data_IF_948469651936
#
_entry.id   IF_948469651936
#
_cell.length_a   1.000
_cell.length_b   1.000
_cell.length_c   1.000
_cell.angle_alpha   90.00
_cell.angle_beta   90.00
_cell.angle_gamma   90.00
#
_symmetry.space_group_name_H-M   'P 1'
#
loop_
_entity.id
_entity.type
_entity.pdbx_description
1 polymer ?
#
# COMPACT_ATOMS: atom_id res chain seq x y z
N UNK A 1 11.17 -16.65 -15.71
CA UNK A 1 11.25 -15.28 -14.84
C UNK A 1 10.07 -15.09 -14.35
N UNK A 2 10.19 -15.47 -12.92
CA UNK A 2 8.88 -15.09 -11.68
C UNK A 2 8.56 -13.65 -11.94
N UNK A 3 7.05 -13.19 -11.67
CA UNK A 3 7.03 -12.00 -11.85
C UNK A 3 6.38 -12.05 -10.51
N UNK A 4 6.37 -11.17 -9.40
CA UNK A 4 5.59 -10.61 -8.41
C UNK A 4 4.39 -9.88 -8.68
N UNK A 5 3.20 -10.25 -8.54
CA UNK A 5 1.45 -9.11 -8.83
C UNK A 5 1.37 -8.73 -7.17
N UNK A 6 1.01 -7.35 -7.10
CA UNK A 6 0.28 -6.78 -6.42
C UNK A 6 -1.12 -6.22 -7.41
N UNK A 7 -2.29 -6.08 -6.25
CA UNK A 7 -3.32 -6.07 -6.01
C UNK A 7 -4.01 -4.41 -5.60
N UNK A 8 -4.15 -3.43 -5.95
CA UNK A 8 -4.94 -2.51 -5.17
C UNK A 8 -6.46 -2.96 -4.11
N UNK A 9 -6.36 -2.70 -3.42
CA UNK A 9 -8.28 -2.41 -2.74
C UNK A 9 -9.09 -2.89 -3.89
N UNK A 10 -9.44 -1.24 -4.91
CA UNK A 10 -9.95 -1.01 -5.27
C UNK A 10 -10.06 -2.22 -6.48
N UNK A 11 -9.24 -2.74 -6.94
CA UNK A 11 -8.96 -3.87 -7.98
C UNK A 11 -9.57 -5.20 -7.16
N UNK A 12 -9.05 -5.80 -6.45
CA UNK A 12 -10.56 -7.11 -5.19
C UNK A 12 -11.54 -6.20 -5.04
N UNK A 13 -12.01 -5.25 -4.71
CA UNK A 13 -13.10 -4.58 -4.70
C UNK A 13 -14.55 -5.02 -6.24
N UNK A 14 -13.08 -4.42 -6.96
CA UNK A 14 -14.14 -4.34 -8.71
C UNK A 14 -13.86 -5.89 -9.11
N UNK A 15 -13.15 -6.20 -8.56
CA UNK A 15 -13.62 -7.93 -9.08
C UNK A 15 -13.81 -9.25 -8.61
N UNK A 16 -14.37 -8.67 -6.67
CA UNK A 16 -15.15 -10.03 -6.07
C UNK A 16 -16.22 -9.32 -5.27
N UNK A 17 -16.08 -8.21 -5.32
CA UNK A 17 -17.05 -7.74 -4.36
C UNK A 17 -18.68 -7.38 -4.82
N UNK A 18 -18.74 -7.79 -5.95
CA UNK A 18 -20.09 -8.43 -6.76
C UNK A 18 -20.94 -9.34 -6.54
N UNK A 19 -19.84 -10.37 -6.14
CA UNK A 19 -20.14 -11.76 -6.66
C UNK A 19 -21.23 -12.39 -5.38
N UNK A 20 -21.69 -13.49 -5.47
CA UNK A 20 -23.07 -13.60 -4.50
C UNK A 20 -22.57 -14.53 -3.48
N UNK A 21 -21.67 -15.36 -3.36
CA UNK A 21 -21.43 -16.77 -2.58
C UNK A 21 -19.60 -16.94 -2.49
N UNK A 22 -19.56 -16.89 -1.09
CA UNK A 22 -18.06 -17.33 -1.08
C UNK A 22 -17.14 -18.31 -2.19
N UNK A 23 -18.35 -19.32 -2.38
CA UNK A 23 -17.62 -20.77 -3.16
C UNK A 23 -18.10 -20.07 -4.77
N UNK A 24 -18.02 -19.17 -5.44
CA UNK A 24 -17.65 -18.45 -6.59
C UNK A 24 -16.61 -17.39 -6.47
N UNK A 25 -16.67 -17.12 -4.80
CA UNK A 25 -14.97 -15.79 -4.98
C UNK A 25 -13.78 -17.25 -4.92
N UNK A 26 -14.00 -18.19 -4.32
CA UNK A 26 -13.14 -18.97 -4.13
C UNK A 26 -12.87 -19.43 -6.13
N UNK A 27 -14.22 -19.92 -6.96
CA UNK A 27 -13.35 -20.61 -7.91
C UNK A 27 -12.99 -19.08 -9.08
N UNK A 28 -13.44 -18.16 -8.76
CA UNK A 28 -12.64 -16.98 -9.34
C UNK A 28 -10.99 -16.80 -9.20
N UNK A 29 -10.81 -16.76 -7.51
CA UNK A 29 -9.37 -16.48 -7.69
C UNK A 29 -8.92 -17.93 -7.77
N UNK A 30 -9.22 -19.16 -7.59
CA UNK A 30 -8.19 -20.60 -8.60
C UNK A 30 -8.14 -20.15 -10.15
N UNK A 31 -9.38 -19.53 -10.69
CA UNK A 31 -8.96 -19.71 -12.12
C UNK A 31 -8.03 -18.67 -12.57
N UNK A 32 -8.31 -17.35 -11.52
CA UNK A 32 -6.96 -16.08 -11.61
C UNK A 32 -5.47 -16.83 -11.49
N UNK A 33 -5.39 -17.56 -10.59
CA UNK A 33 -4.31 -17.99 -10.03
C UNK A 33 -3.67 -19.08 -11.09
N UNK A 34 -4.68 -20.07 -11.73
CA UNK A 34 -4.33 -21.31 -12.34
C UNK A 34 -3.61 -20.35 -13.77
N UNK A 35 -4.16 -19.09 -14.30
CA UNK A 35 -3.55 -18.11 -15.28
C UNK A 35 -2.42 -17.50 -14.95
N UNK A 36 -2.09 -17.11 -13.83
CA UNK A 36 -0.77 -16.69 -13.42
C UNK A 36 0.28 -17.45 -13.41
N UNK A 37 -0.20 -18.78 -13.10
CA UNK A 37 0.94 -19.51 -13.06
C UNK A 37 1.32 -19.83 -14.04
N UNK A 38 0.95 -19.96 -15.07
CA UNK A 38 0.98 -20.00 -16.42
C UNK A 38 1.79 -19.13 -17.10
N UNK A 39 1.97 -17.67 -16.43
CA UNK A 39 2.84 -16.74 -17.11
C UNK A 39 3.54 -16.54 -15.77
N UNK A 40 3.66 -17.77 -15.14
CA UNK A 40 5.16 -16.83 -13.69
C UNK A 40 4.83 -16.03 -13.01
N UNK A 41 3.58 -15.52 -12.99
CA UNK A 41 3.15 -14.79 -11.86
C UNK A 41 2.87 -15.62 -10.52
N UNK A 42 3.05 -14.66 -9.36
CA UNK A 42 3.03 -15.01 -7.97
C UNK A 42 2.21 -13.25 -7.46
N UNK A 43 1.46 -14.10 -7.28
CA UNK A 43 0.22 -12.64 -6.24
C UNK A 43 0.91 -12.66 -4.87
N UNK A 44 1.20 -11.35 -4.42
CA UNK A 44 1.48 -11.05 -3.06
C UNK A 44 0.82 -10.08 -2.28
N UNK A 45 0.49 -10.52 -1.69
CA UNK A 45 -0.54 -8.94 -0.16
C UNK A 45 -0.07 -8.11 -0.06
N UNK A 46 -0.30 -7.21 -0.30
CA UNK A 46 0.00 -5.73 0.32
C UNK A 46 -0.39 -5.70 1.68
N UNK A 47 0.17 -5.16 2.59
CA UNK A 47 -0.20 -5.01 4.01
C UNK A 47 -1.38 -3.49 3.83
N UNK A 48 -1.13 -2.64 3.19
CA UNK A 48 -2.11 -1.77 3.19
C UNK A 48 -3.28 -2.22 2.52
N UNK A 49 -3.33 -3.11 1.38
CA UNK A 49 -4.87 -3.40 0.91
C UNK A 49 -5.59 -3.60 1.82
N UNK A 50 -4.85 -4.92 2.76
CA UNK A 50 -5.50 -5.89 3.70
C UNK A 50 -5.61 -4.96 5.19
N UNK A 51 -5.27 -4.16 5.46
CA UNK A 51 -5.52 -3.08 6.73
C UNK A 51 -6.75 -2.19 5.71
N UNK A 52 -6.76 -1.65 4.16
CA UNK A 52 -8.26 -1.10 4.13
C UNK A 52 -9.20 -2.02 4.11
N UNK A 53 -9.13 -2.92 3.59
CA UNK A 53 -10.14 -4.35 3.29
C UNK A 53 -11.10 -4.45 4.87
N UNK A 54 -9.99 -4.80 5.82
CA UNK A 54 -10.39 -5.20 7.29
C UNK A 54 -10.74 -4.17 8.15
N UNK A 55 -10.74 -2.89 7.86
CA UNK A 55 -11.29 -1.25 8.08
C UNK A 55 -12.47 -1.39 7.67
N UNK A 56 -12.57 -1.50 6.65
CA UNK A 56 -14.25 -1.54 6.33
C UNK A 56 -15.67 -2.76 6.55
N UNK A 57 -14.62 -3.50 7.34
CA UNK A 57 -15.31 -4.76 7.94
C UNK A 57 -15.68 -4.41 9.19
N UNK A 58 -15.66 -3.49 10.02
CA UNK A 58 -15.56 -3.07 11.54
C UNK A 58 -17.57 -2.73 11.52
N UNK A 59 -18.06 -2.19 10.40
CA UNK A 59 -19.39 -1.66 10.51
C UNK A 59 -20.27 -1.97 9.35
N UNK A 60 -21.04 -3.27 10.15
CA UNK A 60 -21.73 -3.34 8.49
C UNK A 60 -23.17 -2.58 8.73
N UNK A 61 -23.06 -1.18 8.83
CA UNK A 61 -24.29 -0.55 8.35
C UNK A 61 -24.00 0.05 6.82
N UNK A 62 -22.92 -0.14 6.22
CA UNK A 62 -23.19 -0.30 4.98
C UNK A 62 -23.05 -1.37 4.42
N UNK A 63 -24.29 -1.91 4.00
CA UNK A 63 -24.68 -3.40 3.69
C UNK A 63 -23.56 -3.47 2.16
N UNK A 64 -23.80 -2.86 1.65
CA UNK A 64 -23.08 -3.25 0.24
C UNK A 64 -21.69 -2.85 0.22
N UNK A 65 -21.01 -1.69 1.29
CA UNK A 65 -19.54 -1.92 1.04
C UNK A 65 -19.08 -3.04 2.03
N UNK A 66 -19.86 -3.28 2.84
CA UNK A 66 -19.34 -4.11 3.79
C UNK A 66 -19.07 -5.75 2.83
N UNK A 67 -20.28 -5.90 1.75
CA UNK A 67 -20.59 -7.51 1.60
C UNK A 67 -19.02 -7.37 0.27
N UNK A 68 -19.19 -6.40 -0.18
CA UNK A 68 -17.49 -6.04 -1.25
C UNK A 68 -16.90 -6.30 -0.25
N UNK A 69 -16.22 -5.67 0.97
CA UNK A 69 -14.76 -6.18 1.31
C UNK A 69 -14.80 -6.66 2.02
N UNK A 70 -15.90 -7.85 2.24
CA UNK A 70 -15.42 -9.18 3.13
C UNK A 70 -15.22 -10.35 1.89
N UNK A 71 -15.65 -9.94 0.51
CA UNK A 71 -15.76 -11.00 -0.80
C UNK A 71 -14.31 -10.81 -1.24
N UNK A 72 -14.06 -9.29 -0.97
CA UNK A 72 -12.14 -9.00 -1.83
C UNK A 72 -11.68 -9.51 -0.43
N UNK A 73 -11.90 -9.45 1.09
CA UNK A 73 -10.61 -9.69 1.93
C UNK A 73 -10.52 -11.62 1.69
N UNK A 74 -11.51 -12.40 1.38
CA UNK A 74 -11.96 -13.66 1.09
C UNK A 74 -10.88 -13.33 -0.10
N UNK A 75 -10.96 -13.14 -1.49
CA UNK A 75 -10.11 -13.10 -2.12
C UNK A 75 -8.76 -12.76 -2.51
N UNK A 76 -8.52 -11.60 -1.45
CA UNK A 76 -7.07 -11.89 -1.15
C UNK A 76 -6.13 -12.64 -0.74
N UNK A 77 -6.77 -13.01 0.41
CA UNK A 77 -6.49 -13.94 0.95
C UNK A 77 -5.83 -15.48 0.41
N UNK A 78 -6.85 -16.21 -0.32
CA UNK A 78 -6.96 -17.24 -0.96
C UNK A 78 -6.11 -16.90 -2.74
N UNK A 79 -6.01 -15.63 -2.81
CA UNK A 79 -4.67 -14.87 -4.24
C UNK A 79 -3.07 -15.42 -3.87
N UNK A 80 -2.82 -14.70 -2.05
CA UNK A 80 -1.91 -14.73 -1.99
C UNK A 80 -1.21 -15.71 -1.06
N UNK A 81 -2.28 -16.55 -0.79
CA UNK A 81 -1.77 -17.92 0.45
C UNK A 81 -2.13 -19.26 0.33
N UNK A 82 -1.81 -20.03 1.36
CA UNK A 82 -2.65 -21.37 1.86
C UNK A 82 -2.69 -21.89 3.26
N UNK A 83 -2.88 -22.60 3.35
CA UNK A 83 -3.31 -23.38 4.79
C UNK A 83 -1.70 -23.27 5.56
N UNK A 84 -0.70 -23.63 5.32
CA UNK A 84 0.34 -23.68 5.21
C UNK A 84 1.47 -22.19 5.52
N UNK A 85 1.05 -21.28 4.65
CA UNK A 85 1.82 -19.60 4.10
C UNK A 85 0.77 -19.05 3.89
N UNK A 86 1.56 -17.70 3.70
CA UNK A 86 0.79 -16.37 2.44
C UNK A 86 2.20 -15.42 2.34
N UNK A 87 2.05 -15.03 0.98
CA UNK A 87 3.02 -14.13 0.57
C UNK A 87 2.68 -12.40 0.75
N UNK A 88 3.41 -12.02 1.33
CA UNK A 88 2.97 -10.76 1.77
C UNK A 88 4.33 -9.71 1.09
N UNK A 89 3.58 -8.65 0.74
CA UNK A 89 4.79 -7.49 0.81
C UNK A 89 4.51 -6.46 1.92
N UNK A 90 6.02 -6.08 2.98
CA UNK A 90 5.66 -5.96 3.60
C UNK A 90 5.84 -4.01 3.57
N UNK A 91 5.08 -3.45 4.71
CA UNK A 91 4.96 -2.30 4.38
C UNK A 91 6.86 -1.37 4.19
N UNK A 92 6.48 -0.15 3.82
CA UNK A 92 8.10 0.80 3.50
C UNK A 92 8.70 0.59 4.64
N UNK A 93 8.02 1.02 6.04
CA UNK A 93 9.07 0.74 7.29
C UNK A 93 9.68 -0.25 7.29
N UNK A 94 9.27 -1.21 6.90
CA UNK A 94 10.30 -2.83 7.22
C UNK A 94 11.05 -2.98 6.15
N UNK A 95 10.83 -2.71 4.98
CA UNK A 95 11.63 -2.61 4.05
C UNK A 95 12.75 -1.86 4.23
N UNK A 96 12.53 -0.62 4.82
CA UNK A 96 13.54 0.71 5.55
C UNK A 96 14.88 0.13 6.18
N UNK A 97 13.67 -0.46 7.31
CA UNK A 97 14.72 -0.95 8.44
C UNK A 97 15.25 -2.12 8.30
N UNK A 98 15.70 -2.87 7.41
CA UNK A 98 16.34 -3.81 6.58
C UNK A 98 17.07 -3.16 5.36
N UNK A 99 16.94 -2.60 4.69
CA UNK A 99 17.45 -2.22 3.97
C UNK A 99 19.23 -1.07 4.19
N UNK A 100 18.36 -0.21 4.74
CA UNK A 100 19.41 0.64 5.36
C UNK A 100 19.58 0.55 6.88
N UNK A 101 19.09 -0.24 7.75
CA UNK A 101 19.71 -0.68 9.14
C UNK A 101 20.21 -1.68 9.33
N UNK A 102 20.06 -3.01 8.55
CA UNK A 102 20.35 -4.15 8.75
C UNK A 102 19.83 -5.06 9.56
N UNK A 103 18.26 -4.38 10.10
CA UNK A 103 17.74 -4.67 11.32
C UNK A 103 16.55 -4.90 11.18
N UNK A 104 15.74 -6.15 11.95
CA UNK A 104 14.81 -6.42 11.85
C UNK A 104 13.36 -5.51 12.20
N UNK A 105 12.07 -5.30 11.44
CA UNK A 105 11.73 -4.49 12.03
C UNK A 105 10.36 -4.98 13.16
N UNK A 106 10.57 -6.16 14.10
CA UNK A 106 9.89 -7.29 14.72
C UNK A 106 8.46 -6.87 15.35
N UNK A 107 8.07 -5.75 15.93
CA UNK A 107 7.19 -5.63 16.16
C UNK A 107 6.22 -5.24 15.00
N UNK A 108 6.93 -4.24 14.22
CA UNK A 108 5.94 -4.27 12.35
C UNK A 108 5.55 -5.44 11.98
N UNK A 109 7.00 -6.60 11.90
CA UNK A 109 6.68 -7.35 10.78
C UNK A 109 5.52 -8.26 11.42
N UNK A 110 5.11 -8.64 12.93
CA UNK A 110 4.48 -8.88 13.72
C UNK A 110 3.02 -8.81 13.83
N UNK A 111 3.17 -7.21 13.69
CA UNK A 111 1.56 -6.86 13.39
C UNK A 111 0.70 -7.10 11.99
N UNK A 112 1.75 -6.95 10.90
CA UNK A 112 2.02 -7.99 9.55
C UNK A 112 1.22 -8.95 9.38
N UNK A 113 2.11 -10.15 10.07
CA UNK A 113 1.28 -11.10 10.63
C UNK A 113 -0.04 -11.62 10.76
N UNK A 114 -0.63 -10.34 11.81
CA UNK A 114 -1.66 -10.87 12.44
C UNK A 114 -2.45 -10.34 11.06
N UNK A 115 -2.32 -9.38 10.37
CA UNK A 115 -3.28 -9.13 9.16
C UNK A 115 -3.33 -10.58 7.83
N UNK A 116 -2.63 -10.82 8.17
CA UNK A 116 -2.26 -12.17 7.45
C UNK A 116 -3.32 -13.18 8.19
N UNK A 117 -3.68 -13.08 9.29
CA UNK A 117 -4.04 -14.34 10.20
C UNK A 117 -5.35 -14.13 10.03
N UNK A 118 -5.65 -12.42 10.21
CA UNK A 118 -7.58 -12.25 10.26
C UNK A 118 -8.14 -12.78 8.65
N UNK A 119 -6.99 -12.47 7.91
CA UNK A 119 -7.40 -12.79 6.43
C UNK A 119 -7.72 -14.26 5.98
N UNK A 120 -7.07 -14.86 6.87
CA UNK A 120 -6.92 -16.28 6.44
C UNK A 120 -8.69 -16.41 7.15
N UNK A 121 -8.76 -16.33 8.60
CA UNK A 121 -9.69 -16.70 8.90
C UNK A 121 -11.20 -16.35 8.48
N UNK A 122 -11.21 -15.02 7.53
CA UNK A 122 -12.41 -14.61 6.80
C UNK A 122 -11.89 -15.89 5.77
N UNK A 123 -10.53 -15.81 5.21
CA UNK A 123 -10.94 -16.71 4.27
C UNK A 123 -11.92 -18.61 4.17
N UNK A 124 -11.62 -18.72 5.28
CA UNK A 124 -12.61 -20.19 5.61
C UNK A 124 -13.85 -20.12 6.16
N UNK A 125 -14.69 -18.77 6.80
CA UNK A 125 -15.62 -18.40 7.30
C UNK A 125 -16.05 -17.13 6.96
N UNK A 126 -16.22 -16.53 5.55
CA UNK A 126 -16.67 -15.36 5.40
C UNK A 126 -18.15 -14.89 5.86
N UNK A 127 -17.68 -14.86 7.00
CA UNK A 127 -19.52 -14.03 7.82
C UNK A 127 -19.27 -12.89 8.92
N UNK A 128 -20.47 -12.31 9.32
CA UNK A 128 -20.41 -11.88 10.39
C UNK A 128 -19.78 -12.25 11.46
N UNK A 129 -20.40 -13.13 11.77
CA UNK A 129 -20.09 -14.09 13.13
C UNK A 129 -18.28 -14.59 13.38
N UNK A 130 -17.89 -14.43 11.91
CA UNK A 130 -16.48 -14.22 12.00
C UNK A 130 -15.94 -13.32 12.36
N UNK A 131 -16.16 -11.89 12.04
CA UNK A 131 -15.72 -10.88 11.96
C UNK A 131 -16.31 -10.46 13.42
N UNK A 132 -17.11 -10.90 14.02
CA UNK A 132 -17.74 -10.70 15.45
C UNK A 132 -16.42 -10.89 16.66
N UNK A 133 -16.04 -12.11 16.29
CA UNK A 133 -14.54 -12.71 17.36
C UNK A 133 -13.35 -11.66 17.06
N UNK A 134 -13.15 -10.81 15.54
CA UNK A 134 -12.02 -10.32 15.71
C UNK A 134 -12.50 -8.86 15.63
N UNK A 135 -13.30 -8.80 16.39
CA UNK A 135 -13.52 -7.20 16.05
C UNK A 135 -12.30 -6.45 17.06
N UNK A 136 -11.68 -6.55 17.97
CA UNK A 136 -10.96 -6.01 18.63
C UNK A 136 -9.55 -5.82 18.12
N UNK A 137 -9.16 -6.95 16.88
CA UNK A 137 -8.35 -6.62 16.30
C UNK A 137 -8.79 -5.71 14.63
N UNK A 138 -10.04 -5.43 14.33
CA UNK A 138 -10.05 -4.68 13.49
C UNK A 138 -10.37 -3.07 13.64
N UNK A 139 -10.31 -2.92 15.06
CA UNK A 139 -10.69 -1.86 16.02
C UNK A 139 -9.33 -1.46 15.94
N UNK A 140 -7.77 -2.18 16.67
CA UNK A 140 -6.14 -1.54 16.65
C UNK A 140 -6.39 -1.35 14.97
N UNK A 141 -6.82 -1.84 13.66
CA UNK A 141 -6.11 -1.67 12.41
C UNK A 141 -7.53 -0.78 11.90
N UNK A 142 -8.26 -0.07 12.30
CA UNK A 142 -8.81 0.85 12.04
C UNK A 142 -8.29 2.56 12.99
N UNK A 143 -7.76 1.91 14.12
CA UNK A 143 -6.82 3.19 15.24
C UNK A 143 -5.90 3.71 14.33
N UNK A 144 -5.36 2.83 13.91
CA UNK A 144 -3.64 2.56 13.37
C UNK A 144 -3.97 3.67 11.75
N UNK A 145 -5.21 3.24 11.07
CA UNK A 145 -5.45 4.02 9.96
C UNK A 145 -5.84 5.10 10.22
N UNK A 146 -6.48 5.47 11.14
CA UNK A 146 -6.96 6.79 11.72
C UNK A 146 -6.17 7.08 12.00
N UNK A 147 -4.96 6.89 12.63
CA UNK A 147 -3.47 8.19 12.94
C UNK A 147 -2.87 8.36 11.93
N UNK A 148 -3.10 7.59 10.97
CA UNK A 148 -1.93 7.85 9.85
C UNK A 148 -2.83 8.81 8.92
N UNK A 149 -4.05 8.84 8.80
CA UNK A 149 -4.62 9.80 8.50
C UNK A 149 -4.63 11.08 9.32
N UNK A 150 -4.54 11.03 10.36
CA UNK A 150 -4.63 12.33 11.08
C UNK A 150 -3.02 12.93 10.84
N UNK A 151 -2.39 12.43 11.33
CA UNK A 151 -1.00 12.78 11.04
C UNK A 151 -0.66 13.74 9.42
N UNK A 152 -1.06 13.05 8.56
CA UNK A 152 -0.83 13.63 7.75
C UNK A 152 -1.77 14.86 6.98
N UNK A 153 -3.00 14.79 7.36
CA UNK A 153 -4.32 15.69 7.54
C UNK A 153 -3.75 17.46 8.50
N UNK A 154 -2.63 16.49 9.45
CA UNK A 154 -1.91 17.84 11.00
C UNK A 154 -0.40 18.28 9.64
N UNK A 155 -0.37 17.73 9.25
CA UNK A 155 1.19 18.15 8.18
C UNK A 155 0.64 19.18 7.31
N UNK A 156 -0.54 18.73 6.45
CA UNK A 156 -1.07 19.80 5.19
C UNK A 156 -1.86 20.55 5.65
N UNK A 157 -2.15 20.30 6.99
CA UNK A 157 -2.75 21.96 7.47
C UNK A 157 -1.95 22.90 7.92
N UNK A 158 -0.40 22.54 8.17
CA UNK A 158 0.40 23.46 8.35
C UNK A 158 1.01 23.72 7.28
N UNK A 159 1.15 23.11 6.44
CA UNK A 159 1.51 23.52 5.21
C UNK A 159 0.56 24.39 4.65
N UNK A 160 -0.70 24.65 4.80
CA UNK A 160 -1.46 25.30 4.19
C UNK A 160 -1.87 26.67 4.81
N UNK A 161 -1.35 26.71 6.49
CA UNK A 161 -1.92 27.71 7.05
C UNK A 161 -0.48 28.98 7.25
N UNK A 162 0.93 28.29 6.75
CA UNK A 162 1.99 28.83 5.77
C UNK A 162 1.89 29.86 5.31
N UNK A 163 0.50 30.38 4.26
CA UNK A 163 0.50 30.45 3.29
C UNK A 163 1.32 30.73 2.14
N UNK A 164 0.95 29.44 1.21
CA UNK A 164 2.07 29.16 0.03
C UNK A 164 2.17 30.16 -0.67
N UNK A 165 3.11 30.33 -1.54
CA UNK A 165 3.75 30.85 -2.53
C UNK A 165 4.13 30.39 -3.59
N UNK A 166 3.72 31.01 -4.75
CA UNK A 166 4.38 30.17 -6.34
C UNK A 166 5.92 29.53 -6.02
N UNK A 167 6.46 29.83 -5.21
CA UNK A 167 7.58 29.54 -4.87
C UNK A 167 7.45 28.09 -4.40
N UNK A 168 6.98 27.91 -3.08
CA UNK A 168 7.18 26.66 -2.63
C UNK A 168 6.64 25.63 -3.46
N UNK A 169 6.12 25.76 -4.79
CA UNK A 169 5.31 24.55 -5.29
C UNK A 169 6.39 24.52 -6.56
N UNK A 170 7.80 25.15 -7.04
CA UNK A 170 8.54 25.07 -7.34
C UNK A 170 9.56 23.91 -6.12
N UNK A 171 9.49 24.53 -4.98
CA UNK A 171 10.46 23.81 -3.96
C UNK A 171 9.48 22.24 -3.77
N UNK A 172 8.26 21.83 -3.95
CA UNK A 172 7.86 20.95 -3.42
C UNK A 172 8.12 19.67 -5.34
N UNK A 173 8.16 20.75 -5.93
CA UNK A 173 8.59 19.49 -7.52
C UNK A 173 9.92 19.11 -7.68
N UNK A 174 11.04 19.84 -6.68
CA UNK A 174 11.98 20.22 -6.75
C UNK A 174 12.80 18.41 -6.10
N UNK A 175 13.81 18.49 -6.96
CA UNK A 175 15.00 17.42 -6.11
C UNK A 175 15.46 17.61 -4.63
N UNK A 176 15.47 19.11 -4.07
CA UNK A 176 15.79 18.78 -2.94
C UNK A 176 14.71 18.32 -1.83
N UNK A 177 13.31 18.78 -2.36
CA UNK A 177 12.10 18.11 -1.61
C UNK A 177 12.13 16.95 -1.27
N UNK A 178 12.56 15.96 -2.63
CA UNK A 178 12.78 14.35 -2.69
C UNK A 178 13.58 14.09 -2.01
N UNK A 179 15.24 14.96 -1.73
CA UNK A 179 16.01 13.96 -0.55
C UNK A 179 15.72 14.32 1.07
N UNK A 180 14.83 15.85 1.36
CA UNK A 180 14.56 16.56 2.16
C UNK A 180 13.36 15.04 2.90
N UNK A 181 12.18 14.81 1.99
CA UNK A 181 11.52 13.68 2.56
C UNK A 181 12.06 12.02 2.58
N UNK A 182 12.99 11.71 1.63
CA UNK A 182 13.78 10.50 1.78
C UNK A 182 14.35 10.93 3.34
N UNK A 183 15.09 11.74 3.51
CA UNK A 183 15.36 12.21 4.87
C UNK A 183 14.58 11.84 6.22
N UNK A 184 13.69 12.32 5.91
CA UNK A 184 12.82 12.33 6.80
C UNK A 184 12.00 11.00 7.56
N UNK A 185 11.52 10.38 5.86
CA UNK A 185 11.72 8.69 6.20
C UNK A 185 12.32 8.11 7.10
N UNK A 186 14.07 7.83 6.66
CA UNK A 186 14.97 7.54 7.06
C UNK A 186 15.06 7.52 8.67
N UNK A 187 14.97 9.23 8.80
CA UNK A 187 14.81 9.55 10.41
C UNK A 187 13.65 8.98 11.17
N UNK A 188 12.62 9.03 10.59
CA UNK A 188 11.53 8.30 10.90
C UNK A 188 11.35 6.61 11.53
N UNK A 189 11.81 5.96 10.52
CA UNK A 189 11.91 4.66 10.82
C UNK A 189 13.13 4.41 11.72
N UNK A 190 14.66 4.98 11.52
CA UNK A 190 15.45 4.88 12.54
C UNK A 190 15.17 5.09 14.18
N UNK A 191 14.25 6.12 14.00
CA UNK A 191 13.64 7.12 15.52
C UNK A 191 12.67 5.92 16.22
N UNK A 192 11.83 4.79 15.18
CA UNK A 192 10.86 3.82 15.92
C UNK A 192 11.88 2.96 16.17
N UNK A 193 12.70 2.73 14.93
CA UNK A 193 13.72 1.07 15.29
C UNK A 193 14.97 0.89 16.68
N UNK A 194 14.95 2.50 17.02
CA UNK A 194 15.60 2.16 18.52
C UNK A 194 14.88 3.10 19.50
N UNK A 195 14.30 3.80 19.03
CA UNK A 195 13.57 4.28 20.73
C UNK A 195 14.62 5.10 20.60
N UNK A 196 15.01 6.50 19.52
CA UNK A 196 15.88 7.23 19.95
C UNK A 196 15.14 8.54 19.40
N UNK A 197 15.51 10.15 19.77
CA UNK A 197 14.87 11.18 19.59
C UNK A 197 15.61 11.65 18.21
N UNK A 198 14.85 12.52 17.52
CA UNK A 198 15.36 13.10 15.90
C UNK A 198 16.92 13.33 16.06
N UNK A 199 17.40 14.26 16.78
CA UNK A 199 18.98 14.53 16.42
C UNK A 199 19.88 13.36 16.48
N UNK A 200 19.71 12.01 17.67
CA UNK A 200 20.13 11.49 17.24
C UNK A 200 20.24 10.56 15.71
N UNK A 201 18.79 10.43 15.31
CA UNK A 201 18.16 9.99 14.01
C UNK A 201 19.30 10.78 12.60
N UNK A 202 19.15 12.35 13.12
CA UNK A 202 19.89 13.00 12.16
C UNK A 202 21.37 12.54 11.91
N UNK A 203 21.84 12.49 12.98
CA UNK A 203 23.55 12.30 12.57
C UNK A 203 23.82 10.99 11.97
N UNK A 204 22.82 9.94 11.83
CA UNK A 204 23.25 8.00 11.21
C UNK A 204 22.51 8.40 10.19
N UNK A 205 21.49 9.40 9.69
CA UNK A 205 21.28 9.55 7.89
C UNK A 205 22.13 9.96 6.82
N UNK A 206 22.70 9.11 6.60
CA UNK A 206 24.17 9.57 5.05
C UNK A 206 23.51 9.78 3.72
N UNK A 207 23.99 11.16 3.14
CA UNK A 207 23.77 11.29 1.75
C UNK A 207 23.91 10.27 0.66
N UNK A 208 24.23 9.23 1.06
CA UNK A 208 24.09 8.35 0.54
C UNK A 208 23.03 6.70 0.59
N UNK A 209 22.72 7.20 1.87
CA UNK A 209 21.26 6.23 2.23
C UNK A 209 20.07 7.54 1.24
N UNK A 210 19.97 9.19 1.52
CA UNK A 210 19.43 9.31 0.99
C UNK A 210 19.62 9.61 -0.47
N UNK A 211 20.31 9.38 -1.31
CA UNK A 211 20.32 9.49 -2.46
C UNK A 211 20.51 7.82 -3.19
N UNK A 212 20.24 6.84 -2.18
CA UNK A 212 19.77 5.34 -2.42
C UNK A 212 18.23 5.08 -2.39
N UNK A 213 17.74 5.97 -0.96
CA UNK A 213 16.30 6.42 -1.18
C UNK A 213 15.43 6.54 -2.35
N UNK A 214 16.11 8.05 -2.79
CA UNK A 214 15.77 8.54 -3.77
C UNK A 214 14.99 7.92 -5.15
N UNK A 215 16.79 7.25 -5.27
CA UNK A 215 16.12 6.33 -6.68
C UNK A 215 15.35 5.20 -6.34
N UNK A 216 15.54 4.48 -5.64
CA UNK A 216 14.68 2.83 -4.80
C UNK A 216 12.91 3.05 -4.98
N UNK A 217 12.69 4.80 -4.40
CA UNK A 217 11.36 5.04 -3.73
C UNK A 217 11.11 6.05 -5.10
N UNK A 218 11.88 5.95 -6.07
CA UNK A 218 11.36 7.05 -7.31
C UNK A 218 9.74 7.35 -7.80
N UNK A 219 8.99 6.23 -7.73
CA UNK A 219 7.76 6.22 -8.13
C UNK A 219 6.80 7.01 -6.78
N UNK A 220 7.26 6.63 -5.81
CA UNK A 220 6.27 6.85 -4.86
C UNK A 220 6.55 8.65 -4.20
N UNK A 221 7.97 9.11 -4.63
CA UNK A 221 8.38 10.00 -4.18
C UNK A 221 7.79 11.22 -5.22
N UNK A 222 7.54 10.80 -6.21
CA UNK A 222 7.08 11.87 -7.57
C UNK A 222 5.73 11.70 -7.48
N UNK A 223 4.83 10.78 -7.13
CA UNK A 223 2.93 10.83 -6.78
C UNK A 223 2.89 11.68 -5.24
N UNK A 224 3.67 11.40 -4.37
CA UNK A 224 4.02 12.31 -3.14
C UNK A 224 4.38 14.13 -3.22
N UNK A 225 5.38 14.05 -4.30
CA UNK A 225 5.33 16.01 -5.06
C UNK A 225 4.58 16.27 -5.49
N UNK A 226 3.70 15.40 -6.37
CA UNK A 226 2.40 15.61 -7.06
C UNK A 226 1.05 15.74 -5.89
N UNK A 227 1.11 14.95 -4.69
CA UNK A 227 0.18 15.33 -4.32
C UNK A 227 0.15 16.18 -3.60
N UNK A 228 1.35 17.00 -2.94
CA UNK A 228 1.77 17.92 -2.36
C UNK A 228 1.68 19.16 -2.66
N UNK A 229 1.60 19.55 -4.39
CA UNK A 229 1.86 20.33 -5.38
C UNK A 229 0.39 20.82 -5.51
N UNK A 230 -0.80 19.63 -5.24
CA UNK A 230 -2.15 19.71 -5.33
C UNK A 230 -3.10 20.96 -4.20
N UNK A 231 -2.07 20.95 -2.99
CA UNK A 231 -2.41 21.83 -1.76
C UNK A 231 -2.19 23.53 -2.17
N UNK A 232 -1.48 23.48 -3.40
CA UNK A 232 -0.87 25.12 -3.83
C UNK A 232 -1.94 25.30 -5.03
N UNK A 233 -2.66 24.18 -5.99
CA UNK A 233 -3.45 25.10 -7.41
C UNK A 233 -4.82 24.80 -6.97
N UNK A 234 -5.30 24.77 -5.55
CA UNK A 234 -6.66 24.18 -5.58
C UNK A 234 -7.18 24.41 -4.16
N UNK A 235 -8.64 24.96 -3.54
CA UNK A 235 -9.39 24.71 -2.66
C UNK A 235 -9.08 23.20 -1.78
N UNK A 236 -7.92 22.53 -1.66
CA UNK A 236 -7.62 21.14 -1.18
C UNK A 236 -8.28 21.03 0.35
N UNK A 237 -9.30 20.52 0.24
CA UNK A 237 -9.51 20.20 1.60
C UNK A 237 -9.43 18.49 1.69
N UNK A 238 -8.54 18.70 2.75
CA UNK A 238 -8.14 17.10 3.27
C UNK A 238 -9.08 16.49 4.23
N UNK A 239 -10.54 17.29 4.28
CA UNK A 239 -11.56 16.68 4.94
C UNK A 239 -11.96 15.10 3.98
N UNK A 240 -11.66 14.69 4.47
CA UNK A 240 -12.58 13.04 3.96
C UNK A 240 -11.42 12.14 3.03
N UNK A 241 -11.90 11.70 2.23
CA UNK A 241 -10.79 10.49 1.12
C UNK A 241 -10.02 11.45 0.73
N UNK A 242 -9.24 12.29 0.54
CA UNK A 242 -7.95 12.57 0.13
C UNK A 242 -7.20 11.85 1.35
N UNK A 243 -7.30 11.96 2.42
CA UNK A 243 -6.03 11.27 2.93
C UNK A 243 -5.34 10.05 2.92
N UNK A 244 -6.56 9.45 2.02
CA UNK A 244 -5.62 8.52 1.53
C UNK A 244 -4.71 7.68 0.58
N UNK A 245 -4.93 9.00 0.19
CA UNK A 245 -3.67 8.95 -1.37
C UNK A 245 -2.01 8.38 -0.69
N UNK A 246 -1.62 8.76 1.16
CA UNK A 246 -0.96 8.05 1.98
C UNK A 246 -0.84 6.22 1.46
N UNK A 247 -1.90 5.77 1.50
CA UNK A 247 -1.94 4.44 1.66
C UNK A 247 -1.61 4.13 -0.28
N UNK A 248 -2.10 4.49 -1.18
CA UNK A 248 -1.31 4.83 -2.76
C UNK A 248 -0.11 4.86 -2.66
N UNK A 249 0.38 5.93 -2.01
CA UNK A 249 1.96 6.39 -1.71
C UNK A 249 3.00 4.72 -1.32
N UNK A 250 1.87 4.45 -0.43
CA UNK A 250 2.91 3.69 0.21
C UNK A 250 2.77 1.95 -0.70
N UNK A 251 1.75 1.90 -1.16
CA UNK A 251 1.62 0.50 -2.48
C UNK A 251 2.36 1.09 -3.66
N UNK A 252 2.45 2.37 -3.96
CA UNK A 252 3.82 3.21 -4.89
C UNK A 252 5.23 2.75 -4.56
N UNK A 253 5.50 2.25 -3.03
CA UNK A 253 6.74 1.99 -2.97
C UNK A 253 7.24 0.77 -3.26
N UNK A 254 6.73 -0.07 -4.00
CA UNK A 254 7.14 -1.12 -4.71
C UNK A 254 7.23 -1.19 -5.95
N UNK A 255 6.86 -0.47 -6.89
CA UNK A 255 7.00 -0.05 -7.92
C UNK A 255 8.62 0.41 -8.74
N UNK A 256 8.91 -0.50 -9.91
CA UNK A 256 10.10 -0.03 -9.95
C UNK A 256 11.53 -0.97 -8.83
N UNK A 257 10.30 -1.88 -8.20
CA UNK A 257 11.76 -2.88 -6.93
C UNK A 257 11.54 -3.99 -7.45
N UNK A 258 11.83 -5.16 -6.94
CA UNK A 258 12.32 -6.41 -7.17
C UNK A 258 12.60 -6.90 -5.64
N UNK A 259 11.91 -7.99 -5.71
CA UNK A 259 12.32 -9.12 -4.83
C UNK A 259 13.33 -10.68 -5.19
N UNK A 260 14.52 -10.67 -4.83
CA UNK A 260 15.19 -12.03 -5.53
C UNK A 260 15.13 -11.47 -6.47
N UNK A 261 15.32 -10.97 -7.00
CA UNK A 261 15.66 -10.51 -8.55
C UNK A 261 13.90 -10.28 -9.54
N UNK A 262 13.30 -10.48 -8.74
CA UNK A 262 11.94 -10.69 -9.43
C UNK A 262 11.01 -9.40 -9.19
N UNK A 263 10.70 -9.14 -10.55
CA UNK A 263 9.98 -7.69 -10.61
C UNK A 263 8.67 -7.71 -10.15
N UNK A 264 8.07 -6.52 -9.48
CA UNK A 264 7.04 -6.41 -9.08
C UNK A 264 6.32 -5.69 -9.95
N UNK A 265 4.77 -6.06 -9.83
CA UNK A 265 3.75 -5.54 -10.84
C UNK A 265 2.64 -5.11 -10.10
N UNK A 266 2.26 -4.12 -9.96
CA UNK A 266 1.07 -3.22 -9.50
C UNK A 266 0.33 -3.26 -10.13
N UNK A 267 -1.58 -3.79 -9.75
CA UNK A 267 -2.76 -3.82 -11.09
C UNK A 267 -3.20 -2.48 -10.01
N UNK A 268 -3.67 -1.60 -10.36
CA UNK A 268 -4.73 -0.33 -10.32
C UNK A 268 -4.85 0.32 -11.33
N UNK A 269 -6.32 0.53 -10.58
CA UNK A 269 -7.22 1.57 -11.51
C UNK A 269 -6.73 3.36 -11.57
N UNK A 270 -6.38 3.25 -10.45
CA UNK A 270 -5.83 4.46 -10.16
C UNK A 270 -4.98 5.52 -11.50
N UNK A 271 -5.68 6.64 -11.71
CA UNK A 271 -4.54 7.11 -12.96
C UNK A 271 -3.54 7.98 -12.88
N UNK A 272 -3.72 8.42 -11.54
CA UNK A 272 -2.36 9.11 -11.04
C UNK A 272 -1.00 8.03 -10.33
N UNK A 273 -1.83 6.83 -9.92
CA UNK A 273 -0.59 6.17 -9.86
C UNK A 273 0.34 5.66 -11.16
N UNK A 274 -0.68 5.44 -12.23
CA UNK A 274 -0.01 5.29 -13.53
C UNK A 274 0.73 6.39 -14.24
N UNK A 275 0.27 8.13 -13.81
CA UNK A 275 0.83 9.14 -14.67
C UNK A 275 2.21 9.28 -13.78
N UNK A 276 2.65 8.65 -12.37
CA UNK A 276 3.37 9.00 -11.61
C UNK A 276 4.86 7.41 -12.34
N UNK A 277 4.20 6.52 -12.52
CA UNK A 277 5.27 5.76 -13.05
C UNK A 277 5.37 5.84 -14.32
N UNK A 278 4.89 6.20 -15.18
CA UNK A 278 5.24 6.84 -16.64
C UNK A 278 6.01 7.37 -16.60
N UNK A 279 5.93 8.63 -15.85
CA UNK A 279 6.74 9.83 -15.45
C UNK A 279 8.43 9.53 -15.38
N UNK A 280 8.45 8.65 -15.34
CA UNK A 280 9.60 8.11 -14.75
C UNK A 280 10.08 6.36 -15.49
N UNK A 281 9.49 6.21 -16.50
CA UNK A 281 9.55 4.81 -17.33
C UNK A 281 9.23 4.00 -16.69
N UNK A 282 8.42 3.41 -15.59
CA UNK A 282 7.78 2.74 -14.92
C UNK A 282 6.46 2.11 -15.69
N UNK A 283 5.87 2.26 -16.73
CA UNK A 283 4.53 2.26 -17.46
C UNK A 283 4.55 0.45 -17.52
N UNK A 284 6.01 -0.36 -17.83
CA UNK A 284 5.77 -1.81 -17.74
C UNK A 284 5.23 -2.24 -16.13
N UNK A 285 5.65 -1.78 -15.40
CA UNK A 285 5.65 -2.07 -14.16
C UNK A 285 4.00 -1.64 -13.58
N UNK A 286 2.96 -1.59 -14.11
CA UNK A 286 1.78 -0.74 -13.94
C UNK A 286 0.86 -1.53 -14.82
N UNK A 287 -0.61 -1.94 -13.70
CA UNK A 287 -1.61 -2.15 -15.41
C UNK A 287 -2.71 -1.66 -14.45
N UNK A 288 -4.07 -1.54 -15.36
CA UNK A 288 -5.20 -1.47 -15.11
C UNK A 288 -5.54 -3.14 -14.97
N UNK A 289 -6.86 -3.54 -14.71
CA UNK A 289 -7.32 -4.75 -14.61
C UNK A 289 -7.59 -5.46 -15.74
N UNK A 290 -8.26 -4.07 -16.80
CA UNK A 290 -8.37 -4.46 -18.41
C UNK A 290 -6.94 -5.00 -18.95
N UNK A 291 -5.30 -4.29 -19.02
CA UNK A 291 -4.67 -4.85 -19.35
C UNK A 291 -3.98 -6.02 -18.78
N UNK A 292 -3.96 -6.19 -17.52
CA UNK A 292 -3.64 -7.48 -16.55
C UNK A 292 -4.43 -8.49 -16.95
N UNK A 293 -5.92 -8.69 -17.55
CA UNK A 293 -6.74 -9.94 -17.90
C UNK A 293 -6.20 -9.98 -19.41
N UNK A 294 -5.85 -9.23 -20.27
CA UNK A 294 -5.41 -9.41 -21.22
C UNK A 294 -3.94 -10.24 -21.65
N UNK A 295 -2.61 -9.43 -20.88
CA UNK A 295 -1.57 -9.99 -20.39
C UNK A 295 -1.77 -11.52 -20.16
N UNK A 296 -3.12 -11.97 -19.01
CA UNK A 296 -3.06 -13.20 -18.84
C UNK A 296 -3.46 -14.41 -19.81
N UNK A 297 -4.44 -13.52 -20.79
CA UNK A 297 -5.37 -14.03 -21.65
C UNK A 297 -4.19 -14.51 -22.97
N UNK A 298 -3.18 -13.68 -23.12
CA UNK A 298 -2.08 -13.81 -24.63
C UNK A 298 -1.99 -14.97 -24.25
N UNK A 299 -1.30 -15.98 -25.74
CA UNK A 299 -1.06 -17.12 -25.62
C UNK A 299 0.53 -17.50 -25.47
#
# INVERSE_FOLDING_TARGET
MTMIVVFDTNVYRSMFGRIQTPVEVEARIKELVDKEARKGVEASMSSVVAMELLNHLRDPSDATDFKSCLNAAQALYLHTGDKASFRLLPLPEVQIAKEYFDQPFTSVEYSQEVLGRLLYEISQDPQERTLDKMRGDLEQVSTYLSDVRSAVADAAKRVVEDKISKEYKASILSDEFKRETARAMLCAVYMRLKGVPEEEAFNVISEEMINTYVKSHAVSLCFRAHFWSCFIDEGFDLSGKRSNSIFDEMILSHVGRTINNEEILLVTGDAKMHEAAEALGYQDRIMNVKEYKAFLDES
#
